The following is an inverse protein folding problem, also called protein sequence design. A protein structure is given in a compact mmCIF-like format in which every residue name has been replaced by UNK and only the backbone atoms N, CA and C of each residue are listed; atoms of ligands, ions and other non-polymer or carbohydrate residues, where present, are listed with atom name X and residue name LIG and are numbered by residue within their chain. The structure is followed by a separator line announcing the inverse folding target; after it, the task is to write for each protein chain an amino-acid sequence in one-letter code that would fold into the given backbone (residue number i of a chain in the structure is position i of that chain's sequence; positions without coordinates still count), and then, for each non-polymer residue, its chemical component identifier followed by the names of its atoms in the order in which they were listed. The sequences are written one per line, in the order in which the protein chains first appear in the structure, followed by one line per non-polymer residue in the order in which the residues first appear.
data_IF_584860271803
#
_entry.id   IF_584860271803
#
_cell.length_a   1.000
_cell.length_b   1.000
_cell.length_c   1.000
_cell.angle_alpha   90.00
_cell.angle_beta   90.00
_cell.angle_gamma   90.00
#
_symmetry.space_group_name_H-M   'P 1'
#
loop_
_entity.id
_entity.type
_entity.pdbx_description
1 polymer ?
#
# COMPACT_ATOMS: atom_id res chain seq x y z
N UNK A 1 -34.98 17.85 11.28
CA UNK A 1 -33.64 18.07 11.56
C UNK A 1 -33.41 16.51 12.24
N UNK A 2 -32.67 16.00 10.90
CA UNK A 2 -32.34 14.39 11.05
C UNK A 2 -30.51 15.00 11.54
N UNK A 3 -30.13 14.66 12.77
CA UNK A 3 -28.41 14.38 12.73
C UNK A 3 -27.54 13.18 12.07
N UNK A 4 -26.94 13.96 10.92
CA UNK A 4 -26.12 13.10 10.59
C UNK A 4 -24.57 12.52 11.11
N UNK A 5 -24.54 12.50 12.13
CA UNK A 5 -23.35 12.60 13.38
C UNK A 5 -23.35 11.05 13.02
N UNK A 6 -23.41 10.29 11.48
CA UNK A 6 -23.02 9.06 11.76
C UNK A 6 -22.22 8.70 10.19
N UNK A 7 -21.81 9.68 9.91
CA UNK A 7 -20.69 9.45 8.38
C UNK A 7 -18.98 9.29 9.10
N UNK A 8 -19.42 8.00 10.01
CA UNK A 8 -17.94 7.14 10.21
C UNK A 8 -16.71 7.20 9.05
N UNK A 9 -15.97 8.27 8.90
CA UNK A 9 -15.41 8.23 7.58
C UNK A 9 -14.75 7.21 6.74
N UNK A 10 -15.66 7.19 6.02
CA UNK A 10 -15.35 6.16 4.98
C UNK A 10 -13.99 6.00 4.14
N UNK A 11 -13.11 5.42 4.59
CA UNK A 11 -11.76 5.40 4.47
C UNK A 11 -12.09 5.38 2.68
N UNK A 12 -10.73 6.18 1.73
CA UNK A 12 -11.35 6.31 0.39
C UNK A 12 -11.60 4.89 -0.39
N UNK A 13 -12.37 4.50 -0.72
CA UNK A 13 -12.44 3.08 -1.74
C UNK A 13 -11.38 3.23 -2.59
N UNK A 14 -10.75 3.76 -3.01
CA UNK A 14 -9.42 3.43 -3.75
C UNK A 14 -8.47 2.55 -2.91
N UNK A 15 -7.96 3.40 -1.56
CA UNK A 15 -7.54 3.25 -0.88
C UNK A 15 -7.32 1.99 -0.04
N UNK A 16 -8.69 1.57 0.17
CA UNK A 16 -9.18 0.16 0.30
C UNK A 16 -8.74 -0.63 -0.97
N UNK A 17 -8.96 -0.62 -1.81
CA UNK A 17 -8.57 -1.43 -3.02
C UNK A 17 -7.47 -1.62 -2.89
N UNK A 18 -6.74 -0.33 -3.15
CA UNK A 18 -5.25 -0.60 -2.87
C UNK A 18 -4.47 -1.65 -1.87
N UNK A 19 -5.00 -1.26 -0.47
CA UNK A 19 -4.68 -2.49 0.97
C UNK A 19 -4.81 -3.44 0.31
N UNK A 20 -6.14 -3.96 -0.12
CA UNK A 20 -6.61 -5.22 -0.36
C UNK A 20 -5.65 -6.12 -1.44
N UNK A 21 -5.32 -5.40 -2.75
CA UNK A 21 -4.25 -5.55 -3.75
C UNK A 21 -2.98 -5.87 -3.09
N UNK A 22 -2.56 -5.26 -2.33
CA UNK A 22 -1.13 -5.44 -1.57
C UNK A 22 -1.33 -5.98 -1.08
N UNK A 23 -2.45 -6.62 0.50
CA UNK A 23 -1.90 -7.84 1.07
C UNK A 23 -2.03 -9.33 -0.03
N UNK A 24 -2.69 -9.55 -0.94
CA UNK A 24 -3.28 -10.29 -1.79
C UNK A 24 -1.94 -10.60 -2.78
N UNK A 25 -0.97 -9.82 -3.01
CA UNK A 25 0.48 -9.29 -3.99
C UNK A 25 1.38 -10.05 -2.40
N UNK A 26 1.34 -9.58 -1.63
CA UNK A 26 2.37 -9.96 -0.81
C UNK A 26 1.83 -11.32 -0.03
N UNK A 27 1.16 -12.13 -0.28
CA UNK A 27 0.23 -13.08 0.25
C UNK A 27 1.21 -14.00 -0.84
N UNK A 28 0.88 -13.95 -2.14
CA UNK A 28 1.62 -14.55 -3.67
C UNK A 28 3.16 -14.40 -3.15
N UNK A 29 3.92 -13.62 -2.55
CA UNK A 29 5.17 -13.54 -2.42
C UNK A 29 5.86 -14.18 -1.04
N UNK A 30 4.96 -13.99 -0.26
CA UNK A 30 5.08 -15.21 1.35
C UNK A 30 5.12 -16.58 0.92
N UNK A 31 4.03 -16.72 0.07
CA UNK A 31 3.49 -18.36 -0.48
C UNK A 31 5.00 -19.02 -1.42
N UNK A 32 5.95 -17.73 -2.20
CA UNK A 32 7.24 -18.78 -2.53
C UNK A 32 7.87 -19.04 -1.09
N UNK A 33 8.04 -18.02 -0.26
CA UNK A 33 9.17 -18.43 1.06
C UNK A 33 10.01 -17.06 1.09
N UNK A 34 9.21 -16.03 -0.08
CA UNK A 34 10.01 -14.70 0.46
C UNK A 34 9.11 -13.68 0.94
N UNK A 35 9.89 -13.04 1.46
CA UNK A 35 9.58 -11.90 2.65
C UNK A 35 10.11 -10.40 2.27
N UNK A 36 9.53 -9.38 2.03
CA UNK A 36 10.12 -7.87 1.04
C UNK A 36 10.45 -7.38 2.62
N UNK A 37 11.92 -7.08 3.01
CA UNK A 37 12.93 -6.07 3.97
C UNK A 37 11.63 -4.90 4.32
N UNK A 38 12.23 -4.34 5.26
CA UNK A 38 11.99 -3.33 6.14
C UNK A 38 11.45 -1.90 5.03
N UNK A 39 12.26 -2.02 4.33
CA UNK A 39 12.52 -1.11 2.98
C UNK A 39 11.34 -1.29 2.13
N UNK A 40 11.34 -2.20 1.83
CA UNK A 40 10.47 -2.49 0.89
C UNK A 40 8.93 -2.25 1.06
N UNK A 41 8.46 -3.07 2.67
CA UNK A 41 7.42 -2.85 3.39
C UNK A 41 7.10 -1.45 3.66
N UNK A 42 8.03 -0.59 3.70
CA UNK A 42 7.68 0.89 4.13
C UNK A 42 7.13 1.30 2.78
N UNK A 43 7.55 1.37 1.47
CA UNK A 43 7.65 1.71 0.28
C UNK A 43 5.93 1.22 -0.34
N UNK A 44 5.60 -0.30 0.19
CA UNK A 44 4.21 -0.44 0.14
C UNK A 44 3.08 0.32 0.66
N UNK A 45 3.20 0.37 2.06
CA UNK A 45 2.02 1.26 3.20
C UNK A 45 2.59 2.34 2.71
N UNK A 46 3.45 3.47 1.78
CA UNK A 46 3.01 4.40 1.26
C UNK A 46 2.25 4.58 0.21
N UNK A 47 2.64 3.78 -0.48
CA UNK A 47 1.34 3.49 -2.07
C UNK A 47 0.48 3.44 -1.79
N UNK A 48 0.09 2.60 -0.54
CA UNK A 48 -1.40 2.10 0.13
C UNK A 48 -2.24 3.47 0.71
N UNK A 49 -1.50 4.35 1.46
CA UNK A 49 -1.57 5.51 2.03
C UNK A 49 -1.96 7.07 1.24
N UNK A 50 -1.42 6.36 -0.25
CA UNK A 50 -1.74 7.16 -1.14
C UNK A 50 -0.98 8.57 -0.90
N UNK A 51 0.02 8.30 -0.58
CA UNK A 51 1.13 8.96 -0.31
C UNK A 51 2.82 9.24 -0.90
N UNK A 52 2.63 7.64 -2.07
CA UNK A 52 3.39 7.59 -2.46
C UNK A 52 3.01 6.99 -4.40
N UNK A 53 2.70 7.46 -5.20
CA UNK A 53 1.91 6.36 -6.69
C UNK A 53 3.31 5.14 -6.95
N UNK A 54 2.31 4.54 -7.40
CA UNK A 54 3.22 3.39 -7.94
C UNK A 54 4.36 3.50 -8.81
N UNK A 55 4.74 4.29 -9.91
CA UNK A 55 5.43 4.65 -10.86
C UNK A 55 7.12 5.41 -9.45
N UNK A 56 6.62 5.94 -8.64
CA UNK A 56 7.57 7.18 -7.27
C UNK A 56 8.33 5.88 -6.55
N UNK A 57 7.12 4.43 -6.42
CA UNK A 57 7.56 3.24 -5.46
C UNK A 57 8.21 2.68 -6.26
N UNK A 58 8.18 2.53 -7.43
CA UNK A 58 9.38 1.75 -8.88
C UNK A 58 10.44 2.19 -9.07
N UNK A 59 10.87 3.80 -8.87
CA UNK A 59 11.93 4.65 -8.95
C UNK A 59 12.86 4.55 -7.88
N UNK A 60 12.28 4.78 -6.52
CA UNK A 60 12.78 4.46 -5.21
C UNK A 60 13.50 3.26 -4.70
N UNK A 61 12.50 2.02 -4.95
CA UNK A 61 12.97 0.57 -5.08
C UNK A 61 14.14 0.28 -6.16
N UNK A 62 14.07 0.65 -7.46
CA UNK A 62 15.28 0.53 -8.32
C UNK A 62 16.55 1.46 -7.67
N UNK A 63 16.58 2.75 -7.46
CA UNK A 63 17.44 3.56 -6.82
C UNK A 63 18.19 3.40 -5.38
N UNK A 64 17.56 2.22 -4.69
CA UNK A 64 18.13 1.45 -3.84
C UNK A 64 18.75 0.22 -4.20
N UNK A 65 18.46 -0.20 -4.69
CA UNK A 65 19.39 -1.52 -5.33
C UNK A 65 20.24 -1.19 -6.52
N UNK A 66 20.45 -0.36 -6.46
CA UNK A 66 21.33 0.51 -8.65
C UNK A 66 22.02 1.42 -7.67
N UNK A 67 22.21 1.83 -6.63
CA UNK A 67 23.09 2.72 -5.67
C UNK A 67 24.23 1.96 -5.44
#
# INVERSE_FOLDING_TARGET
MVSLDHYGAAADPAARTLDQAARSALGSVRAEGLEPDAFGMSVIEAVCAGELTTDGAIAQIVAHYTA
#
